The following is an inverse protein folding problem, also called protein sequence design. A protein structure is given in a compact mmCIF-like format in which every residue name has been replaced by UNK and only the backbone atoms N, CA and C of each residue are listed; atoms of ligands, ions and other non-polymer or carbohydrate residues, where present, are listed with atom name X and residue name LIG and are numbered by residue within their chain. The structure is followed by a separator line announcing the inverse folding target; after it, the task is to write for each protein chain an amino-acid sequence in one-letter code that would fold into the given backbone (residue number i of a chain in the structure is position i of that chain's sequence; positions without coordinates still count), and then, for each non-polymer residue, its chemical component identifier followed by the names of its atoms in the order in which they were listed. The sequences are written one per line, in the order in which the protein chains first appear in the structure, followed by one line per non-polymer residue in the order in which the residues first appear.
data_IF_213889713291
#
_entry.id   IF_213889713291
#
_cell.length_a   1.000
_cell.length_b   1.000
_cell.length_c   1.000
_cell.angle_alpha   90.00
_cell.angle_beta   90.00
_cell.angle_gamma   90.00
#
_symmetry.space_group_name_H-M   'P 1'
#
loop_
_entity.id
_entity.type
_entity.pdbx_description
1 polymer ?
#
# COMPACT_ATOMS: atom_id res chain seq x y z
N UNK A 1 8.81 23.12 -5.24
CA UNK A 1 7.57 22.25 -5.38
C UNK A 1 7.17 21.32 -5.92
N UNK A 2 7.66 21.57 -7.52
CA UNK A 2 7.22 20.20 -9.40
C UNK A 2 8.61 19.45 -8.60
N UNK A 3 9.25 19.82 -8.39
CA UNK A 3 10.37 19.08 -8.46
C UNK A 3 10.09 17.79 -6.91
N UNK A 4 9.55 18.34 -5.81
CA UNK A 4 9.27 17.48 -4.42
C UNK A 4 7.96 16.89 -5.01
N UNK A 5 7.47 17.32 -5.26
CA UNK A 5 5.81 16.41 -5.86
C UNK A 5 6.62 15.24 -7.04
N UNK A 6 7.01 15.29 -7.74
CA UNK A 6 7.50 14.35 -8.50
C UNK A 6 8.25 13.39 -7.90
N UNK A 7 9.47 13.58 -6.84
CA UNK A 7 9.74 12.81 -6.08
C UNK A 7 8.81 11.69 -5.42
N UNK A 8 7.81 12.43 -4.61
CA UNK A 8 6.98 11.88 -4.14
C UNK A 8 5.93 11.12 -4.67
N UNK A 9 5.57 11.58 -5.98
CA UNK A 9 4.88 10.58 -7.10
C UNK A 9 5.73 9.23 -7.66
N UNK A 10 6.97 9.38 -7.73
CA UNK A 10 7.88 8.51 -8.13
C UNK A 10 8.05 7.79 -6.79
N UNK A 11 8.22 7.93 -5.73
CA UNK A 11 8.30 6.93 -4.57
C UNK A 11 7.05 6.06 -4.31
N UNK A 12 5.51 7.03 -4.75
CA UNK A 12 4.60 6.32 -4.49
C UNK A 12 4.14 5.24 -5.20
N UNK A 13 4.31 5.50 -6.71
CA UNK A 13 4.33 4.53 -7.79
C UNK A 13 5.44 3.36 -8.13
N UNK A 14 6.27 3.46 -6.83
CA UNK A 14 7.50 2.49 -6.82
C UNK A 14 6.83 1.77 -5.65
N UNK A 15 6.14 2.05 -4.63
CA UNK A 15 5.60 1.13 -3.56
C UNK A 15 4.16 0.51 -3.70
N UNK A 16 3.19 0.91 -4.60
CA UNK A 16 2.63 0.69 -5.60
C UNK A 16 2.87 -0.68 -6.48
N UNK A 17 3.75 -0.67 -7.12
CA UNK A 17 4.77 -1.63 -7.83
C UNK A 17 4.91 -2.83 -6.84
N UNK A 18 5.65 -2.68 -5.98
CA UNK A 18 5.62 -3.50 -5.05
C UNK A 18 4.77 -4.28 -4.50
N UNK A 19 3.63 -3.74 -4.05
CA UNK A 19 2.48 -4.17 -3.22
C UNK A 19 1.61 -5.30 -4.50
N UNK A 20 1.86 -4.56 -5.74
CA UNK A 20 1.05 -5.49 -6.86
C UNK A 20 1.88 -6.83 -6.95
N UNK A 21 3.68 -6.55 -6.89
CA UNK A 21 4.75 -7.94 -7.00
C UNK A 21 4.62 -8.71 -5.69
N UNK A 22 4.32 -8.45 -4.62
CA UNK A 22 3.77 -9.17 -3.38
C UNK A 22 2.56 -10.02 -3.20
N UNK A 23 1.54 -9.10 -4.03
CA UNK A 23 0.38 -9.88 -4.09
C UNK A 23 -0.21 -11.06 -5.25
N UNK A 24 1.11 -10.99 -6.18
CA UNK A 24 1.03 -11.72 -7.42
C UNK A 24 2.28 -12.76 -6.75
N UNK A 25 2.96 -12.63 -5.81
CA UNK A 25 3.78 -13.74 -4.97
C UNK A 25 2.70 -14.59 -4.21
N UNK A 26 2.08 -13.61 -3.51
CA UNK A 26 1.21 -14.45 -2.68
C UNK A 26 0.10 -15.31 -3.09
N UNK A 27 -0.33 -14.99 -4.73
CA UNK A 27 -1.10 -15.43 -5.11
C UNK A 27 -0.41 -17.02 -5.62
N UNK A 28 0.55 -17.26 -6.02
CA UNK A 28 1.48 -18.28 -6.76
C UNK A 28 1.87 -19.13 -5.46
N UNK A 29 2.24 -18.38 -4.53
CA UNK A 29 2.30 -19.36 -3.12
C UNK A 29 1.11 -20.04 -2.99
N UNK A 30 0.21 -19.28 -2.61
CA UNK A 30 -0.85 -20.09 -2.31
C UNK A 30 -1.66 -20.77 -3.08
N UNK A 31 -1.41 -20.79 -4.41
CA UNK A 31 -2.02 -22.18 -5.70
C UNK A 31 -0.70 -23.14 -5.51
N UNK A 32 0.57 -22.92 -5.35
CA UNK A 32 1.29 -23.94 -5.22
C UNK A 32 0.88 -24.70 -3.89
N UNK A 33 1.13 -23.87 -2.72
CA UNK A 33 0.37 -25.20 -1.72
C UNK A 33 -0.98 -25.83 -1.65
N UNK A 34 -1.53 -25.43 -2.69
CA UNK A 34 -3.14 -25.91 -2.93
C UNK A 34 -2.80 -26.74 -3.64
N UNK A 35 -1.98 -26.82 -4.60
CA UNK A 35 -1.62 -28.14 -4.97
C UNK A 35 -0.61 -29.01 -5.04
N UNK A 36 0.65 -28.98 -3.60
CA UNK A 36 0.87 -30.10 -3.25
C UNK A 36 0.81 -31.38 -2.30
N UNK A 37 -0.86 -31.17 -1.78
CA UNK A 37 -1.46 -32.45 -1.55
C UNK A 37 -1.77 -33.31 -2.64
N UNK A 38 -2.10 -33.00 -4.26
CA UNK A 38 -2.20 -33.86 -4.61
C UNK A 38 -1.19 -34.39 -5.68
N UNK A 39 0.14 -33.60 -5.75
CA UNK A 39 1.16 -33.91 -6.02
C UNK A 39 2.09 -35.15 -4.95
N UNK A 40 1.72 -34.96 -3.79
CA UNK A 40 2.03 -36.08 -3.18
C UNK A 40 1.33 -37.12 -2.35
N UNK A 41 0.18 -37.12 -3.29
CA UNK A 41 -0.67 -38.46 -3.35
C UNK A 41 -0.42 -38.80 -4.45
N UNK A 42 -0.59 -38.27 -5.83
CA UNK A 42 0.48 -38.92 -6.85
C UNK A 42 2.00 -39.87 -6.20
N UNK A 43 2.65 -39.53 -5.85
CA UNK A 43 3.86 -39.98 -5.60
C UNK A 43 3.64 -41.30 -4.92
N UNK A 44 3.15 -41.19 -3.67
CA UNK A 44 2.05 -42.51 -3.12
C UNK A 44 1.40 -43.45 -3.89
N UNK A 45 0.84 -42.52 -4.73
CA UNK A 45 -0.13 -43.65 -5.37
C UNK A 45 1.19 -44.52 -6.27
N UNK A 46 1.59 -43.80 -7.45
CA UNK A 46 2.65 -44.41 -8.00
C UNK A 46 3.73 -45.13 -7.74
N UNK A 47 4.24 -45.03 -6.23
CA UNK A 47 4.73 -45.81 -5.61
C UNK A 47 4.08 -47.29 -5.12
N UNK A 48 2.80 -47.28 -4.73
CA UNK A 48 1.97 -48.20 -4.26
C UNK A 48 1.71 -49.18 -5.77
N UNK A 49 1.75 -48.56 -7.12
CA UNK A 49 1.71 -48.81 -8.63
C UNK A 49 2.80 -49.73 -8.48
N UNK A 50 4.58 -49.52 -8.18
CA UNK A 50 5.69 -50.01 -8.51
C UNK A 50 5.55 -51.40 -7.41
N UNK A 51 4.88 -51.17 -6.31
CA UNK A 51 5.42 -52.55 -5.37
C UNK A 51 4.44 -53.68 -5.54
N UNK A 52 3.04 -53.14 -6.55
CA UNK A 52 2.17 -54.26 -7.04
C UNK A 52 2.92 -54.85 -8.02
N UNK A 53 3.10 -54.24 -8.97
CA UNK A 53 4.07 -54.61 -9.88
C UNK A 53 5.00 -55.44 -9.64
N UNK A 54 6.07 -55.35 -8.76
CA UNK A 54 6.68 -56.03 -7.74
C UNK A 54 6.52 -57.43 -7.52
N UNK A 55 5.30 -57.20 -6.36
CA UNK A 55 4.65 -58.39 -6.06
C UNK A 55 4.15 -58.93 -6.79
N UNK A 56 2.95 -58.70 -8.52
CA UNK A 56 2.98 -59.36 -9.28
C UNK A 56 3.99 -60.51 -10.03
N UNK A 57 5.12 -59.98 -10.14
CA UNK A 57 6.27 -60.49 -10.46
C UNK A 57 6.62 -61.38 -9.20
N UNK A 58 6.76 -61.18 -8.39
CA UNK A 58 7.08 -62.06 -7.41
C UNK A 58 6.23 -63.36 -7.53
N UNK A 59 4.97 -63.46 -7.07
CA UNK A 59 4.26 -64.05 -6.88
C UNK A 59 4.05 -65.07 -8.17
N UNK A 60 4.33 -64.61 -9.52
CA UNK A 60 4.22 -65.30 -10.81
C UNK A 60 5.07 -66.23 -10.74
N UNK A 61 6.45 -65.77 -10.29
CA UNK A 61 7.78 -66.55 -10.36
C UNK A 61 7.74 -67.42 -9.15
N UNK A 62 7.43 -67.25 -8.25
CA UNK A 62 6.98 -68.44 -7.10
C UNK A 62 5.94 -69.24 -7.33
N UNK A 63 4.60 -68.79 -8.22
CA UNK A 63 3.68 -70.10 -8.14
C UNK A 63 4.36 -70.53 -9.65
N UNK A 64 4.70 -70.48 -10.52
CA UNK A 64 4.24 -70.89 -12.26
C UNK A 64 6.49 -70.85 -12.74
N UNK A 65 6.72 -72.15 -11.88
CA UNK A 65 8.09 -72.61 -12.07
C UNK A 65 8.29 -72.60 -13.76
N UNK A 66 9.37 -72.16 -14.17
CA UNK A 66 9.32 -72.63 -15.70
C UNK A 66 9.49 -74.10 -16.48
N UNK A 67 9.85 -75.18 -15.55
CA UNK A 67 9.15 -76.18 -15.90
C UNK A 67 8.04 -77.12 -16.28
N UNK A 68 7.03 -75.81 -14.80
CA UNK A 68 5.28 -76.39 -15.30
C UNK A 68 4.95 -75.25 -16.44
N UNK A 69 5.22 -73.83 -16.11
CA UNK A 69 4.59 -73.14 -17.25
C UNK A 69 4.96 -72.78 -18.74
N UNK A 70 5.89 -73.78 -19.28
CA UNK A 70 6.82 -74.05 -20.49
C UNK A 70 7.19 -73.06 -21.47
N UNK A 71 7.06 -72.31 -22.71
CA UNK A 71 8.08 -71.94 -23.21
C UNK A 71 7.48 -70.52 -23.41
N UNK A 72 6.18 -70.14 -22.98
CA UNK A 72 5.94 -68.77 -22.63
C UNK A 72 6.42 -68.03 -21.19
N UNK A 73 7.18 -68.75 -20.24
CA UNK A 73 7.49 -68.05 -19.24
C UNK A 73 8.36 -66.56 -19.14
N UNK A 74 9.68 -67.14 -20.50
CA UNK A 74 10.09 -66.30 -20.06
C UNK A 74 9.72 -64.79 -20.72
N UNK A 75 8.76 -64.57 -21.56
CA UNK A 75 8.10 -63.62 -22.39
C UNK A 75 6.93 -63.15 -21.18
N UNK A 76 6.38 -64.45 -20.23
CA UNK A 76 5.65 -63.02 -19.46
C UNK A 76 6.53 -62.68 -18.31
N UNK A 77 7.99 -63.18 -17.93
CA UNK A 77 8.25 -62.61 -17.19
C UNK A 77 8.53 -60.50 -17.66
N UNK A 78 9.77 -60.93 -19.16
CA UNK A 78 9.72 -59.86 -19.59
C UNK A 78 8.49 -59.09 -19.53
N UNK A 79 7.49 -59.45 -19.78
CA UNK A 79 5.98 -58.36 -19.63
C UNK A 79 6.09 -57.98 -18.31
N UNK A 80 6.10 -58.74 -17.26
CA UNK A 80 6.16 -58.29 -15.46
C UNK A 80 7.01 -57.08 -15.80
N UNK A 81 8.71 -57.60 -15.98
CA UNK A 81 9.59 -56.41 -16.33
C UNK A 81 9.54 -55.15 -16.29
N UNK A 82 8.89 -55.13 -17.79
CA UNK A 82 8.51 -54.40 -18.46
C UNK A 82 7.30 -53.10 -17.31
N UNK A 83 6.30 -53.71 -17.45
CA UNK A 83 5.52 -52.96 -16.66
C UNK A 83 5.75 -52.30 -15.35
N UNK A 84 7.10 -53.16 -14.25
CA UNK A 84 7.54 -52.16 -12.84
C UNK A 84 8.87 -51.22 -13.77
N UNK A 85 9.29 -51.55 -14.69
CA UNK A 85 9.63 -50.41 -15.30
C UNK A 85 9.27 -49.55 -15.77
N UNK A 86 7.90 -49.05 -16.22
CA UNK A 86 7.04 -48.08 -17.12
C UNK A 86 6.14 -47.62 -15.29
N UNK A 87 5.93 -48.16 -14.18
CA UNK A 87 5.73 -48.04 -13.08
C UNK A 87 6.46 -47.11 -12.50
N UNK A 88 8.20 -47.56 -12.57
CA UNK A 88 9.16 -46.68 -12.01
C UNK A 88 9.55 -45.43 -12.53
N UNK A 89 9.14 -45.37 -14.03
CA UNK A 89 9.25 -44.22 -14.73
C UNK A 89 8.09 -43.17 -14.67
N UNK A 90 7.29 -43.45 -14.05
CA UNK A 90 5.51 -42.73 -13.44
C UNK A 90 5.79 -42.73 -12.32
N UNK A 91 7.16 -43.27 -11.17
CA UNK A 91 7.21 -42.71 -9.84
C UNK A 91 8.14 -41.89 -9.93
N UNK A 92 8.87 -41.80 -10.58
CA UNK A 92 9.98 -40.73 -11.07
C UNK A 92 9.08 -39.68 -11.39
N UNK A 93 8.63 -39.65 -12.64
CA UNK A 93 8.26 -38.32 -12.93
C UNK A 93 7.26 -37.18 -11.90
N UNK A 94 6.13 -38.57 -11.33
CA UNK A 94 5.35 -37.64 -10.12
C UNK A 94 6.33 -37.01 -8.68
N UNK A 95 7.65 -37.92 -9.11
CA UNK A 95 8.53 -37.31 -7.89
C UNK A 95 9.87 -36.31 -8.20
N UNK A 96 9.44 -35.85 -9.89
CA UNK A 96 10.04 -34.83 -10.20
C UNK A 96 9.40 -33.51 -9.87
N UNK A 97 7.86 -33.81 -10.47
CA UNK A 97 7.00 -32.73 -10.39
C UNK A 97 6.46 -32.31 -9.38
N UNK A 98 6.83 -33.47 -7.56
CA UNK A 98 6.56 -32.64 -6.35
C UNK A 98 7.78 -31.90 -5.98
N UNK A 99 9.05 -32.34 -6.52
CA UNK A 99 10.32 -31.71 -6.18
C UNK A 99 10.55 -30.28 -6.80
N UNK A 100 10.23 -29.82 -7.97
CA UNK A 100 10.00 -28.61 -9.05
C UNK A 100 8.52 -27.59 -8.75
N UNK A 101 7.46 -28.63 -8.15
CA UNK A 101 6.70 -27.43 -6.39
C UNK A 101 7.36 -27.15 -5.74
N UNK A 102 7.89 -28.01 -4.92
CA UNK A 102 8.77 -27.88 -3.68
C UNK A 102 10.07 -26.38 -3.93
N UNK A 103 10.78 -26.81 -4.58
CA UNK A 103 11.43 -25.62 -5.10
C UNK A 103 10.84 -24.20 -5.71
N UNK A 104 9.74 -24.18 -6.29
CA UNK A 104 9.70 -23.08 -6.93
C UNK A 104 8.58 -22.52 -5.90
N UNK A 105 7.93 -23.14 -4.82
CA UNK A 105 7.27 -22.61 -3.06
C UNK A 105 8.64 -21.87 -2.72
N UNK A 106 9.69 -22.40 -2.17
CA UNK A 106 10.88 -22.19 -1.82
C UNK A 106 11.53 -20.98 -2.31
N UNK A 107 11.18 -20.32 -3.68
CA UNK A 107 11.63 -19.43 -4.27
C UNK A 107 10.97 -18.33 -4.21
N UNK A 108 9.70 -19.06 -4.45
CA UNK A 108 8.99 -17.78 -4.41
C UNK A 108 8.48 -16.96 -2.77
N UNK A 109 8.68 -17.81 -1.79
CA UNK A 109 8.52 -17.62 -0.19
C UNK A 109 9.72 -16.78 0.03
N UNK A 110 11.11 -17.02 -0.64
CA UNK A 110 12.73 -16.05 -0.43
C UNK A 110 11.90 -15.00 -0.85
N UNK A 111 11.42 -14.67 -2.26
CA UNK A 111 10.95 -13.60 -3.31
C UNK A 111 9.98 -12.50 -2.38
N UNK A 112 8.95 -13.39 -2.08
CA UNK A 112 8.78 -12.62 -0.94
C UNK A 112 9.10 -11.96 0.40
N UNK A 113 9.78 -12.71 1.13
CA UNK A 113 10.53 -12.32 1.92
C UNK A 113 11.19 -10.56 1.82
N UNK A 114 11.75 -10.54 0.55
CA UNK A 114 12.46 -9.87 0.34
C UNK A 114 11.61 -8.59 -0.32
N UNK A 115 10.85 -9.02 -0.95
CA UNK A 115 9.98 -7.99 -2.04
C UNK A 115 9.26 -7.22 -0.17
N UNK A 116 8.60 -7.73 0.64
CA UNK A 116 8.20 -7.06 1.99
C UNK A 116 9.15 -5.86 2.80
N UNK A 117 10.44 -6.45 2.94
CA UNK A 117 11.69 -5.82 3.25
C UNK A 117 11.94 -4.51 2.36
N UNK A 118 11.74 -4.61 0.92
CA UNK A 118 12.22 -3.78 -0.29
C UNK A 118 10.83 -2.76 0.50
N UNK A 119 9.55 -3.56 0.08
CA UNK A 119 8.04 -2.64 0.29
C UNK A 119 8.37 -1.52 1.73
N UNK A 120 9.24 -1.94 2.65
CA UNK A 120 9.14 -1.44 4.09
C UNK A 120 9.68 0.23 3.93
N UNK A 121 11.19 -0.13 2.91
CA UNK A 121 12.07 0.67 2.71
C UNK A 121 10.93 1.52 1.82
N UNK A 122 10.79 1.22 0.42
CA UNK A 122 10.03 2.28 -0.15
C UNK A 122 8.96 2.80 0.37
N UNK A 123 8.22 2.70 1.30
CA UNK A 123 6.88 3.48 2.11
C UNK A 123 7.89 4.36 3.06
N UNK A 124 8.90 4.00 3.43
CA UNK A 124 9.27 5.40 4.42
C UNK A 124 9.92 6.10 3.43
N UNK A 125 10.16 5.89 2.21
CA UNK A 125 11.18 6.94 0.90
C UNK A 125 9.87 7.89 0.98
N UNK A 126 8.97 6.99 0.48
CA UNK A 126 7.18 8.14 0.21
C UNK A 126 6.82 8.76 1.17
N UNK A 127 7.01 8.10 2.38
CA UNK A 127 6.76 9.34 3.71
C UNK A 127 7.48 10.47 4.06
N UNK A 128 8.72 10.19 3.85
CA UNK A 128 9.95 10.75 3.54
C UNK A 128 9.81 12.35 2.76
N UNK A 129 9.05 11.59 0.90
CA UNK A 129 9.03 12.87 0.10
C UNK A 129 7.59 13.21 0.53
N UNK A 130 6.79 13.21 0.85
CA UNK A 130 5.71 13.55 1.12
C UNK A 130 5.61 14.41 2.52
N UNK A 131 6.84 13.94 3.85
CA UNK A 131 6.33 15.35 4.66
C UNK A 131 7.33 16.24 4.32
N UNK A 132 8.29 16.30 3.11
CA UNK A 132 9.53 17.33 2.44
C UNK A 132 8.35 18.08 1.48
N UNK A 133 7.33 17.55 0.62
CA UNK A 133 6.29 18.30 0.02
C UNK A 133 5.46 19.25 0.57
N UNK A 134 4.91 18.69 1.77
CA UNK A 134 4.41 19.03 2.67
C UNK A 134 4.58 20.30 3.72
N UNK A 135 6.38 19.91 3.88
CA UNK A 135 7.40 21.10 4.59
C UNK A 135 7.00 22.60 3.67
N UNK A 136 6.99 22.26 2.12
CA UNK A 136 7.43 23.00 0.76
C UNK A 136 6.31 24.20 1.03
N UNK A 137 5.16 23.34 0.94
CA UNK A 137 3.78 23.58 0.73
C UNK A 137 3.30 24.75 2.20
N UNK A 138 3.65 24.32 3.20
CA UNK A 138 3.66 25.10 4.65
C UNK A 138 4.94 26.41 4.80
N UNK A 139 5.32 26.40 4.10
CA UNK A 139 6.64 27.28 4.35
C UNK A 139 6.12 28.85 3.83
N UNK A 140 6.09 29.84 4.21
CA UNK A 140 5.57 30.86 4.23
C UNK A 140 6.37 31.51 2.94
N UNK A 141 5.45 32.48 2.14
CA UNK A 141 5.49 32.92 0.60
C UNK A 141 5.84 34.28 1.18
N UNK A 142 6.89 35.01 -0.06
CA UNK A 142 6.85 36.32 -0.28
C UNK A 142 5.65 36.74 -1.02
N UNK A 143 5.34 37.89 -0.25
CA UNK A 143 4.49 38.84 -1.25
C UNK A 143 5.08 38.83 -2.73
N UNK A 144 3.91 39.84 -2.99
CA UNK A 144 4.41 40.48 -4.47
C UNK A 144 4.97 42.11 -4.34
N UNK A 145 4.29 42.45 -3.13
CA UNK A 145 4.78 43.68 -2.74
C UNK A 145 5.87 43.42 -1.44
N UNK A 146 7.21 44.28 -1.18
CA UNK A 146 8.08 43.65 -0.31
C UNK A 146 7.69 44.44 1.10
N UNK A 147 7.63 43.29 1.93
CA UNK A 147 6.99 43.77 3.19
C UNK A 147 8.57 43.43 4.30
N UNK A 148 9.30 43.05 3.67
CA UNK A 148 10.50 42.31 4.57
C UNK A 148 9.96 41.48 5.45
N UNK A 149 8.90 40.46 4.89
CA UNK A 149 9.00 38.72 5.31
C UNK A 149 7.81 38.27 4.53
N UNK A 150 8.10 37.13 4.55
CA UNK A 150 7.42 35.97 3.76
C UNK A 150 6.08 36.15 4.10
N UNK A 151 4.84 35.86 2.79
CA UNK A 151 3.67 35.49 3.80
C UNK A 151 3.17 33.86 3.68
N UNK A 152 2.13 33.78 4.65
CA UNK A 152 1.47 32.91 5.28
C UNK A 152 0.91 31.95 4.21
N UNK A 153 0.86 30.66 4.00
CA UNK A 153 -0.27 30.08 2.88
C UNK A 153 -1.84 30.07 3.44
N UNK A 154 -2.55 30.05 2.92
CA UNK A 154 -3.96 30.04 3.51
C UNK A 154 -4.31 28.31 4.48
N UNK A 155 -4.33 28.53 5.01
CA UNK A 155 -4.46 26.69 5.89
C UNK A 155 -5.75 26.18 5.33
N UNK A 156 -5.54 24.70 5.18
CA UNK A 156 -6.85 24.10 4.82
C UNK A 156 -8.02 24.44 6.27
N UNK A 157 -8.94 23.89 5.82
CA UNK A 157 -10.06 24.01 7.44
C UNK A 157 -9.69 23.13 8.21
N UNK A 158 -9.98 21.72 7.31
CA UNK A 158 -9.45 20.14 8.55
C UNK A 158 -7.93 21.18 9.68
N UNK A 159 -7.09 21.84 8.89
CA UNK A 159 -5.64 22.14 10.13
C UNK A 159 -6.24 23.49 10.91
N UNK A 160 -7.19 23.77 10.82
CA UNK A 160 -7.76 24.76 11.90
C UNK A 160 -8.25 24.16 12.88
N UNK A 161 -7.69 24.15 14.14
CA UNK A 161 -8.07 23.52 15.30
C UNK A 161 -8.59 24.56 16.26
N UNK A 162 -8.95 24.46 17.56
CA UNK A 162 -9.31 24.92 18.76
C UNK A 162 -10.05 26.30 18.76
N UNK A 163 -11.00 26.24 17.58
CA UNK A 163 -12.13 27.42 17.10
C UNK A 163 -13.61 26.37 16.54
N UNK A 164 -13.82 25.56 16.71
CA UNK A 164 -14.64 24.65 16.80
C UNK A 164 -14.92 23.96 15.32
N UNK A 165 -16.16 23.90 14.90
CA UNK A 165 -16.41 23.80 13.57
C UNK A 165 -16.54 24.82 12.75
N UNK A 166 -15.64 24.42 11.84
CA UNK A 166 -15.41 25.61 10.78
C UNK A 166 -16.28 25.71 9.45
N UNK A 167 -16.39 26.72 8.73
CA UNK A 167 -17.37 26.57 7.20
C UNK A 167 -17.03 27.10 6.64
N UNK A 168 -15.80 27.03 5.45
CA UNK A 168 -15.32 27.71 4.38
C UNK A 168 -16.21 28.68 3.25
N UNK A 169 -16.12 30.14 3.87
CA UNK A 169 -16.67 31.10 3.07
C UNK A 169 -16.55 32.04 1.82
N UNK A 170 -17.32 32.54 1.06
CA UNK A 170 -16.52 33.06 0.12
C UNK A 170 -15.50 34.15 0.54
N UNK A 171 -14.28 34.52 0.18
CA UNK A 171 -13.98 35.94 0.58
C UNK A 171 -14.46 36.91 0.13
N UNK A 172 -14.38 38.05 1.01
CA UNK A 172 -15.43 39.31 0.49
C UNK A 172 -14.23 40.67 0.93
N UNK A 173 -13.41 40.50 1.89
CA UNK A 173 -12.70 41.56 2.58
C UNK A 173 -10.94 41.56 1.38
N UNK A 174 -10.83 42.59 0.43
CA UNK A 174 -9.70 42.50 -0.03
C UNK A 174 -8.53 42.46 1.19
N UNK A 175 -7.37 42.09 0.67
CA UNK A 175 -5.98 41.82 0.94
C UNK A 175 -5.51 43.25 1.13
N UNK A 176 -4.93 43.83 2.47
CA UNK A 176 -3.97 44.58 2.51
C UNK A 176 -2.91 45.15 1.58
N UNK A 177 -2.64 45.77 0.44
CA UNK A 177 -1.89 46.10 -0.45
C UNK A 177 -1.90 45.18 -1.71
N UNK A 178 -3.31 44.98 -1.88
CA UNK A 178 -3.99 44.45 -3.31
C UNK A 178 -3.67 42.92 -3.01
N UNK A 179 -3.76 42.02 -4.55
CA UNK A 179 -3.15 40.92 -4.64
C UNK A 179 -4.58 39.67 -4.21
N UNK A 180 -5.84 40.49 -4.51
CA UNK A 180 -7.02 40.09 -3.96
C UNK A 180 -8.02 39.76 -2.61
N UNK A 181 -8.50 38.79 -2.17
CA UNK A 181 -9.67 38.55 -0.93
C UNK A 181 -8.94 38.06 -0.26
N UNK A 182 -9.18 38.37 1.40
CA UNK A 182 -8.58 37.03 2.19
C UNK A 182 -9.60 35.98 2.58
N UNK A 183 -9.56 34.63 2.75
CA UNK A 183 -9.78 33.46 3.06
C UNK A 183 -10.57 33.65 4.32
N UNK A 184 -12.16 33.38 4.35
CA UNK A 184 -12.72 33.29 5.07
C UNK A 184 -13.33 32.21 5.80
N UNK A 185 -13.93 32.09 7.09
CA UNK A 185 -14.60 30.71 7.61
C UNK A 185 -15.41 31.16 8.62
N UNK A 186 -16.37 30.70 8.70
CA UNK A 186 -17.95 30.74 9.29
C UNK A 186 -17.80 30.00 10.73
N UNK A 187 -17.74 30.65 12.39
CA UNK A 187 -17.54 29.83 13.26
C UNK A 187 -18.51 30.24 13.99
N UNK A 188 -18.60 29.06 15.16
CA UNK A 188 -20.05 29.22 16.14
C UNK A 188 -21.28 29.65 15.42
N UNK A 189 -21.65 28.59 15.11
CA UNK A 189 -22.93 28.34 14.22
C UNK A 189 -23.45 29.50 13.37
N UNK A 190 -22.39 29.88 12.28
CA UNK A 190 -22.21 31.64 11.94
C UNK A 190 -21.98 32.64 12.61
N UNK A 191 -22.05 32.50 14.04
CA UNK A 191 -21.98 34.10 14.86
C UNK A 191 -21.23 34.59 14.28
N UNK A 192 -19.54 34.34 14.36
CA UNK A 192 -18.09 34.77 14.16
C UNK A 192 -17.59 34.44 12.31
N UNK A 193 -16.80 35.05 12.25
CA UNK A 193 -16.05 35.27 11.01
C UNK A 193 -15.22 35.34 11.46
N UNK A 194 -13.93 34.31 10.52
CA UNK A 194 -12.24 34.19 10.58
C UNK A 194 -12.17 34.85 9.22
N UNK A 195 -10.55 35.39 9.67
CA UNK A 195 -9.91 35.92 7.97
C UNK A 195 -8.77 35.58 8.02
N UNK A 196 -7.96 34.58 7.06
CA UNK A 196 -6.99 34.19 7.37
C UNK A 196 -6.03 36.22 6.82
N UNK A 197 -5.09 36.21 8.21
CA UNK A 197 -3.68 37.23 7.68
C UNK A 197 -2.77 36.61 7.42
N UNK A 198 -2.29 36.76 5.94
CA UNK A 198 -1.31 36.05 5.41
C UNK A 198 0.07 36.31 5.50
N UNK A 199 -0.04 37.59 6.54
CA UNK A 199 1.14 38.31 6.66
C UNK A 199 1.89 37.76 8.40
N UNK A 200 0.83 37.43 8.72
CA UNK A 200 1.00 37.17 10.27
C UNK A 200 1.25 35.62 10.71
N UNK A 201 0.28 34.92 9.46
CA UNK A 201 -0.44 33.77 9.90
C UNK A 201 -1.07 33.23 10.57
N UNK A 202 -1.89 34.50 11.19
CA UNK A 202 -3.30 34.29 11.99
C UNK A 202 -4.54 34.67 11.56
N UNK A 203 -5.29 34.27 11.97
CA UNK A 203 -6.72 34.39 12.03
C UNK A 203 -7.27 35.60 12.62
N UNK A 204 -7.79 36.26 12.31
CA UNK A 204 -8.63 37.31 12.25
C UNK A 204 -9.76 37.16 12.70
N UNK A 205 -10.50 37.48 13.70
CA UNK A 205 -11.94 36.58 14.24
C UNK A 205 -12.80 38.46 14.10
N UNK A 206 -14.04 37.94 13.63
CA UNK A 206 -15.05 39.18 13.75
C UNK A 206 -16.43 38.63 14.91
N UNK A 207 -17.06 39.41 14.62
CA UNK A 207 -18.63 39.14 14.89
C UNK A 207 -19.21 39.46 13.79
N UNK A 208 -19.90 38.67 13.37
CA UNK A 208 -20.58 38.18 12.19
C UNK A 208 -21.68 39.30 11.98
N UNK A 209 -22.50 39.79 13.14
CA UNK A 209 -23.83 40.57 13.48
C UNK A 209 -23.06 42.57 12.66
N UNK A 210 -22.25 42.50 13.25
CA UNK A 210 -21.53 44.18 12.97
C UNK A 210 -20.48 44.33 12.34
N UNK A 211 -19.45 43.04 12.21
CA UNK A 211 -18.16 43.06 12.00
C UNK A 211 -17.25 43.96 13.11
N UNK A 212 -17.29 43.64 14.16
CA UNK A 212 -16.38 44.14 15.16
C UNK A 212 -15.53 43.11 15.12
N UNK A 213 -13.90 43.99 15.67
CA UNK A 213 -13.07 43.01 15.68
C UNK A 213 -12.95 42.33 17.02
N UNK A 214 -12.73 40.78 16.95
CA UNK A 214 -12.38 39.92 18.29
C UNK A 214 -10.81 39.54 18.53
N UNK A 215 -10.36 40.13 17.81
CA UNK A 215 -9.16 39.31 18.02
C UNK A 215 -8.56 38.93 17.16
N UNK A 216 -7.03 38.51 17.08
CA UNK A 216 -6.24 37.19 16.34
C UNK A 216 -6.12 35.59 17.01
N UNK A 217 -6.28 35.07 16.38
CA UNK A 217 -6.23 33.72 17.06
C UNK A 217 -5.44 32.78 15.95
N UNK A 218 -4.37 31.69 16.95
CA UNK A 218 -3.40 30.79 16.19
C UNK A 218 -4.27 29.68 15.54
N UNK A 219 -4.00 29.54 14.68
CA UNK A 219 -4.93 28.25 13.67
C UNK A 219 -4.92 27.19 13.87
N UNK A 220 -3.70 26.73 14.80
CA UNK A 220 -3.15 24.97 15.34
C UNK A 220 -4.25 25.00 16.38
N UNK A 221 -4.05 26.12 17.58
CA UNK A 221 -4.46 25.96 19.02
C UNK A 221 -5.74 26.89 18.91
N UNK A 222 -6.11 27.38 18.32
CA UNK A 222 -7.19 28.25 18.68
C UNK A 222 -6.97 29.52 19.63
N UNK A 223 -5.80 29.26 20.10
CA UNK A 223 -5.24 30.40 20.99
C UNK A 223 -5.49 31.98 20.72
N UNK A 224 -6.22 32.91 21.25
CA UNK A 224 -6.13 34.50 21.17
C UNK A 224 -4.65 34.95 21.31
N UNK A 225 -3.89 35.37 20.50
CA UNK A 225 -2.64 35.66 20.17
C UNK A 225 -2.77 37.39 20.33
N UNK A 226 -3.70 38.11 19.80
CA UNK A 226 -4.34 39.48 19.73
C UNK A 226 -5.20 39.44 20.45
N UNK A 227 -5.38 41.21 21.31
CA UNK A 227 -7.16 41.29 22.21
C UNK A 227 -7.62 42.14 20.77
N UNK A 228 -8.92 42.39 20.90
CA UNK A 228 -9.79 43.25 19.92
C UNK A 228 -9.14 44.45 19.65
N UNK A 229 -9.40 45.13 18.45
CA UNK A 229 -8.83 46.52 18.12
C UNK A 229 -9.81 46.94 17.68
N UNK A 230 -10.97 47.84 18.25
CA UNK A 230 -11.47 48.68 18.03
C UNK A 230 -11.20 49.38 16.78
N UNK A 231 -10.96 49.70 16.46
CA UNK A 231 -10.59 50.43 15.12
C UNK A 231 -10.32 49.46 13.52
N UNK A 232 -10.33 48.28 13.89
CA UNK A 232 -10.71 46.94 12.64
C UNK A 232 -12.12 47.24 12.68
N UNK A 233 -12.79 47.40 11.53
CA UNK A 233 -14.41 46.35 11.68
C UNK A 233 -14.27 45.70 9.69
N UNK A 234 -15.34 44.74 9.64
CA UNK A 234 -15.61 44.25 8.14
C UNK A 234 -17.07 44.72 8.02
N UNK A 235 -17.61 45.17 8.44
CA UNK A 235 -19.36 45.78 8.57
C UNK A 235 -19.56 45.79 7.28
N UNK A 236 -18.50 46.48 6.30
CA UNK A 236 -18.87 47.03 4.57
C UNK A 236 -18.64 45.41 3.87
N UNK A 237 -18.29 44.59 4.83
CA UNK A 237 -18.38 42.82 3.72
C UNK A 237 -18.37 42.37 4.68
N UNK A 238 -19.95 42.28 5.32
CA UNK A 238 -20.69 41.03 5.64
C UNK A 238 -21.64 40.48 4.38
#
# INVERSE_FOLDING_TARGET
EEGLKRDYDKAKAELDAEDKNIATLNSRIASTEKALPGARAAVQEADKKVKEAEANKDDFVTYNPPHEYGSGWQDQVRYLDKDIQNQNEKLKAAQASLNAMNESLSRDKAALTGAMESRKQKEKKAKDAENKLNEEKNKPRKGTKDYGHDYHPVPKTEDIKGLGELKRGDPKTPKQGGGGKRARWYGDKKRKIYEWDSQHGELEGYRASDGEHLGAFDPKTGKQVKGPDPKRNIKKYL
#
